data_IF_218557447706
#
_entry.id   IF_218557447706
#
_cell.length_a   1.000
_cell.length_b   1.000
_cell.length_c   1.000
_cell.angle_alpha   90.00
_cell.angle_beta   90.00
_cell.angle_gamma   90.00
#
_symmetry.space_group_name_H-M   'P 1'
#
loop_
_entity.id
_entity.type
_entity.pdbx_description
1 polymer ?
#
# COMPACT_ATOMS: atom_id res chain seq x y z
N UNK A 1 21.50 29.18 -5.36
CA UNK A 1 20.23 29.91 -3.83
C UNK A 1 19.04 29.69 -4.77
N UNK A 2 18.75 28.44 -4.95
CA UNK A 2 16.91 28.39 -6.00
C UNK A 2 16.05 28.55 -4.73
N UNK A 3 15.13 29.17 -5.49
CA UNK A 3 13.67 29.30 -4.81
C UNK A 3 12.86 27.98 -4.67
N UNK A 4 13.14 27.09 -4.62
CA UNK A 4 12.42 25.74 -3.95
C UNK A 4 12.22 25.64 -2.86
N UNK A 5 13.09 26.46 -1.76
CA UNK A 5 12.31 25.83 -0.54
C UNK A 5 11.70 26.78 0.33
N UNK A 6 11.04 27.88 0.04
CA UNK A 6 10.15 28.65 0.75
C UNK A 6 9.00 28.37 0.59
N UNK A 7 7.97 26.98 -0.52
CA UNK A 7 6.55 26.80 -0.14
C UNK A 7 6.70 25.43 0.73
N UNK A 8 7.56 24.89 0.98
CA UNK A 8 7.42 23.92 1.89
C UNK A 8 7.29 24.40 3.95
N UNK A 9 8.40 25.60 4.08
CA UNK A 9 8.26 26.29 4.86
C UNK A 9 7.58 27.13 5.48
N UNK A 10 6.33 27.72 4.23
CA UNK A 10 5.13 28.39 4.32
C UNK A 10 3.74 27.77 4.74
N UNK A 11 4.20 26.31 4.62
CA UNK A 11 2.86 25.57 4.92
C UNK A 11 2.56 24.96 6.71
N UNK A 12 4.07 24.84 6.90
CA UNK A 12 4.69 24.57 8.45
C UNK A 12 4.19 25.62 9.44
N UNK A 13 4.88 27.09 8.63
CA UNK A 13 4.57 28.15 9.71
C UNK A 13 3.02 28.70 9.35
N UNK A 14 2.24 28.35 8.49
CA UNK A 14 1.02 29.00 8.25
C UNK A 14 0.25 27.86 9.78
N UNK A 15 0.34 26.74 9.38
CA UNK A 15 -0.27 25.70 11.01
C UNK A 15 0.31 25.50 11.92
N UNK A 16 1.52 26.49 12.24
CA UNK A 16 2.24 27.02 13.23
C UNK A 16 1.38 28.37 14.04
N UNK A 17 1.38 29.39 13.20
CA UNK A 17 0.79 30.36 12.92
C UNK A 17 -0.93 30.29 13.86
N UNK A 18 -1.95 29.55 12.82
CA UNK A 18 -2.71 29.38 13.62
C UNK A 18 -3.26 28.66 14.80
N UNK A 19 -1.91 27.76 15.17
CA UNK A 19 -2.17 26.75 16.65
C UNK A 19 -2.55 27.90 17.66
N UNK A 20 -1.59 29.26 17.51
CA UNK A 20 -1.35 30.31 19.07
C UNK A 20 -2.42 31.03 19.01
N UNK A 21 -3.29 31.42 17.83
CA UNK A 21 -4.80 32.09 17.72
C UNK A 21 -5.79 31.23 18.61
N UNK A 22 -5.69 30.34 18.68
CA UNK A 22 -7.02 29.24 19.11
C UNK A 22 -6.98 28.78 20.76
N UNK A 23 -6.33 29.65 21.27
CA UNK A 23 -6.55 29.38 23.00
C UNK A 23 -7.65 30.09 23.93
N UNK A 24 -8.89 30.91 23.20
CA UNK A 24 -9.98 31.84 23.55
C UNK A 24 -11.36 31.35 22.81
N UNK A 25 -11.87 29.70 23.10
CA UNK A 25 -12.92 29.95 22.38
C UNK A 25 -13.58 28.80 23.26
N UNK A 26 -14.64 28.68 24.40
CA UNK A 26 -15.89 28.15 24.75
C UNK A 26 -17.12 27.69 23.67
N UNK A 27 -17.28 26.07 23.19
CA UNK A 27 -18.80 25.75 23.00
C UNK A 27 -18.82 24.48 22.18
N UNK A 28 -18.71 23.80 23.76
CA UNK A 28 -18.09 22.48 23.32
C UNK A 28 -19.66 21.44 23.14
N UNK A 29 -20.71 21.44 23.01
CA UNK A 29 -21.87 20.15 23.32
C UNK A 29 -22.49 19.76 21.96
N UNK A 30 -22.04 20.85 20.76
CA UNK A 30 -22.37 20.18 19.33
C UNK A 30 -21.80 19.24 18.62
N UNK A 31 -20.63 19.08 19.01
CA UNK A 31 -19.55 18.61 18.21
C UNK A 31 -19.54 16.74 18.69
N UNK A 32 -20.21 16.80 20.13
CA UNK A 32 -19.57 15.26 20.35
C UNK A 32 -21.25 14.27 20.15
N UNK A 33 -21.87 14.43 19.64
CA UNK A 33 -23.47 13.70 18.97
C UNK A 33 -22.78 12.66 17.91
N UNK A 34 -21.76 13.48 17.11
CA UNK A 34 -21.95 12.38 15.49
C UNK A 34 -20.85 11.75 16.00
N UNK A 35 -19.94 11.20 16.94
CA UNK A 35 -18.66 10.27 17.13
C UNK A 35 -18.96 9.34 18.04
N UNK A 36 -20.44 9.74 18.66
CA UNK A 36 -20.93 8.99 20.00
C UNK A 36 -21.58 7.46 19.14
N UNK A 37 -21.92 7.16 17.94
CA UNK A 37 -22.41 6.24 17.31
C UNK A 37 -21.60 5.49 16.67
N UNK A 38 -20.20 5.83 17.09
CA UNK A 38 -18.79 4.92 16.21
C UNK A 38 -18.13 3.92 16.97
N UNK A 39 -18.58 2.79 17.58
CA UNK A 39 -17.96 1.41 17.17
C UNK A 39 -17.73 1.20 15.51
N UNK A 40 -17.18 1.74 14.88
CA UNK A 40 -17.23 1.78 13.46
C UNK A 40 -15.74 1.12 13.23
N UNK A 41 -16.00 0.83 11.65
CA UNK A 41 -14.86 -0.09 11.35
C UNK A 41 -13.99 1.39 10.37
N UNK A 42 -13.20 1.23 10.25
CA UNK A 42 -12.40 2.35 9.41
C UNK A 42 -11.10 1.44 8.34
N UNK A 43 -11.30 1.99 7.11
CA UNK A 43 -10.38 1.75 6.32
C UNK A 43 -9.59 2.63 5.61
N UNK A 44 -7.94 2.24 5.74
CA UNK A 44 -7.14 3.14 5.27
C UNK A 44 -6.89 2.62 4.09
N UNK A 45 -6.42 3.44 3.03
CA UNK A 45 -5.68 3.48 1.56
C UNK A 45 -3.99 4.29 2.04
N UNK A 46 -3.42 3.40 2.00
CA UNK A 46 -2.02 3.35 2.30
C UNK A 46 -0.98 3.64 1.00
N UNK A 47 0.10 4.45 1.48
CA UNK A 47 0.95 4.06 0.38
C UNK A 47 2.16 3.90 1.19
N UNK A 48 3.34 3.09 0.66
CA UNK A 48 4.74 3.56 1.53
C UNK A 48 5.70 3.04 0.32
N UNK A 49 7.29 3.98 0.46
CA UNK A 49 8.08 3.66 0.18
C UNK A 49 8.97 2.33 1.36
N UNK A 50 8.81 0.72 0.34
CA UNK A 50 9.31 -0.30 1.32
C UNK A 50 10.66 -0.30 1.71
N UNK A 51 11.72 0.52 0.98
CA UNK A 51 12.82 0.25 0.67
C UNK A 51 13.66 -0.34 1.82
N UNK A 52 13.07 0.56 3.19
CA UNK A 52 14.41 0.59 4.16
C UNK A 52 12.99 -0.48 5.73
N UNK A 53 11.74 -0.75 5.08
CA UNK A 53 11.41 -1.58 5.82
C UNK A 53 11.24 -3.46 5.85
N UNK A 54 11.18 -4.00 6.79
CA UNK A 54 11.06 -5.68 6.76
C UNK A 54 9.84 -5.98 6.52
N UNK A 55 8.95 -5.45 6.03
CA UNK A 55 7.60 -5.41 5.54
C UNK A 55 6.28 -5.09 5.78
N UNK A 56 5.29 -5.55 5.62
CA UNK A 56 3.81 -5.31 6.22
C UNK A 56 3.96 -5.70 7.67
N UNK A 57 4.04 -7.07 8.03
CA UNK A 57 3.55 -7.29 9.03
C UNK A 57 4.81 -6.85 10.38
N UNK A 58 3.30 -6.26 11.22
CA UNK A 58 4.17 -6.39 12.62
C UNK A 58 4.91 -7.63 13.60
N UNK A 59 6.41 -6.59 13.53
CA UNK A 59 7.50 -7.32 14.22
C UNK A 59 7.52 -6.87 15.66
N UNK A 60 8.16 -7.85 16.47
CA UNK A 60 8.13 -7.84 18.56
C UNK A 60 9.60 -6.68 18.81
N UNK A 61 9.76 -6.30 19.62
CA UNK A 61 10.83 -6.12 20.22
C UNK A 61 11.03 -4.53 19.38
N UNK A 62 12.22 -4.43 19.56
CA UNK A 62 12.83 -2.82 18.51
C UNK A 62 12.63 -3.02 16.92
N UNK A 63 12.44 -4.17 16.56
CA UNK A 63 11.93 -4.04 15.08
C UNK A 63 10.81 -3.74 14.72
N UNK A 64 9.90 -3.33 15.69
CA UNK A 64 8.59 -2.74 15.51
C UNK A 64 8.62 -2.07 14.15
N UNK A 65 9.21 -0.68 14.53
CA UNK A 65 9.84 0.78 13.63
C UNK A 65 10.33 0.21 12.67
N UNK A 66 10.63 -1.11 12.12
CA UNK A 66 10.98 -1.61 11.04
C UNK A 66 9.73 -2.63 10.47
N UNK A 67 8.42 -1.80 10.59
CA UNK A 67 7.28 -2.76 9.80
C UNK A 67 6.39 -1.64 9.80
N UNK A 68 5.65 -1.94 8.75
CA UNK A 68 4.86 -0.66 8.38
C UNK A 68 3.79 -0.77 9.25
N UNK A 69 2.83 -1.83 9.33
CA UNK A 69 1.72 -2.32 10.37
C UNK A 69 2.26 -1.75 12.08
N UNK A 70 3.31 -1.73 12.53
CA UNK A 70 3.77 -1.66 13.98
C UNK A 70 3.60 -0.08 13.47
N UNK A 71 4.35 0.88 12.90
CA UNK A 71 4.32 2.18 12.55
C UNK A 71 3.08 2.94 12.81
N UNK A 72 2.24 2.33 11.77
CA UNK A 72 0.70 2.70 11.58
C UNK A 72 -0.08 2.24 13.25
N UNK A 73 0.34 1.38 13.83
CA UNK A 73 -0.31 1.16 15.38
C UNK A 73 0.05 1.96 16.17
N UNK A 74 1.53 2.17 16.09
CA UNK A 74 1.95 3.36 16.81
C UNK A 74 1.41 4.42 16.79
N UNK A 75 1.27 5.52 15.62
CA UNK A 75 1.00 6.63 15.14
C UNK A 75 -0.95 6.26 15.28
N UNK A 76 -1.63 5.76 15.25
CA UNK A 76 -2.69 5.75 15.70
C UNK A 76 -3.29 5.45 16.82
N UNK A 77 -2.41 4.71 17.73
CA UNK A 77 -2.24 4.62 19.21
C UNK A 77 -2.16 5.93 19.79
N UNK A 78 -0.82 6.86 19.16
CA UNK A 78 -0.82 8.18 19.92
C UNK A 78 -1.76 9.56 19.00
N UNK A 79 -2.19 9.02 18.36
CA UNK A 79 -3.13 9.97 17.66
C UNK A 79 -4.75 9.90 18.50
N UNK A 80 -4.95 8.66 18.82
CA UNK A 80 -6.50 7.95 19.10
C UNK A 80 -6.70 7.94 20.61
N UNK A 81 -5.55 7.31 21.06
CA UNK A 81 -5.28 6.78 22.33
C UNK A 81 -5.90 5.53 22.87
N UNK A 82 -6.08 4.90 21.09
CA UNK A 82 -6.39 3.42 21.26
C UNK A 82 -5.44 2.64 20.76
N UNK A 83 -5.36 1.53 21.38
CA UNK A 83 -4.56 -0.03 20.74
C UNK A 83 -5.39 -0.65 20.32
N UNK A 84 -5.39 -0.38 18.56
CA UNK A 84 -6.18 -0.76 17.65
C UNK A 84 -4.89 -1.86 16.86
N UNK A 85 -5.88 -2.96 16.40
CA UNK A 85 -5.11 -3.84 15.54
C UNK A 85 -5.24 -3.52 14.19
N UNK A 86 -4.33 -3.34 13.08
CA UNK A 86 -4.73 -3.17 11.86
C UNK A 86 -4.87 -4.25 10.98
N UNK A 87 -5.97 -4.63 10.46
CA UNK A 87 -5.97 -5.58 9.37
C UNK A 87 -5.51 -5.37 7.68
N UNK A 88 -4.31 -6.03 7.37
CA UNK A 88 -4.03 -5.46 6.07
C UNK A 88 -4.79 -6.36 5.21
N UNK A 89 -4.92 -6.03 3.90
CA UNK A 89 -5.50 -6.95 2.86
C UNK A 89 -4.76 -7.87 2.14
N UNK A 90 -3.31 -7.84 2.72
CA UNK A 90 -2.02 -8.89 2.00
C UNK A 90 -0.65 -8.19 3.11
N UNK A 91 0.11 -9.27 3.39
CA UNK A 91 1.35 -8.85 3.45
C UNK A 91 2.01 -8.38 2.17
N UNK A 92 3.01 -7.61 2.45
CA UNK A 92 4.04 -7.56 1.42
C UNK A 92 5.28 -7.73 2.03
N UNK A 93 6.19 -8.17 1.61
CA UNK A 93 7.77 -8.78 1.77
C UNK A 93 8.65 -7.79 2.20
N UNK A 94 9.56 -7.88 2.61
CA UNK A 94 11.00 -7.03 2.85
C UNK A 94 10.55 -6.03 1.43
N UNK A 95 11.24 -4.69 1.25
CA UNK A 95 11.71 -3.88 0.26
C UNK A 95 10.47 -3.56 -0.36
N UNK A 96 9.21 -4.39 -0.82
CA UNK A 96 8.22 -4.00 -1.52
C UNK A 96 7.51 -2.75 -0.84
N UNK A 97 7.05 -2.10 -2.06
CA UNK A 97 6.47 -0.85 -2.10
C UNK A 97 5.12 -0.94 -1.79
N UNK A 98 3.83 -0.20 -2.22
CA UNK A 98 2.37 -0.05 -2.31
C UNK A 98 2.12 1.14 -2.50
N UNK A 99 1.49 1.42 -3.74
CA UNK A 99 0.73 2.86 -3.71
C UNK A 99 -0.79 2.55 -3.26
N UNK A 100 -1.29 1.72 -3.01
CA UNK A 100 -2.93 1.31 -2.50
C UNK A 100 -2.93 0.34 -1.36
N UNK A 101 -1.84 -0.51 -0.73
CA UNK A 101 -2.36 -1.11 0.21
C UNK A 101 -3.71 -0.65 1.42
N UNK A 102 -4.23 -1.76 1.35
CA UNK A 102 -5.52 -1.41 1.96
C UNK A 102 -5.45 -2.49 3.43
N UNK A 103 -6.07 -1.43 4.55
CA UNK A 103 -5.86 -1.76 6.30
C UNK A 103 -6.99 -1.49 6.68
N UNK A 104 -7.72 -2.09 7.44
CA UNK A 104 -8.86 -1.71 8.54
C UNK A 104 -8.86 -2.20 9.58
N UNK A 105 -9.01 -1.23 10.72
CA UNK A 105 -9.45 -0.88 12.15
C UNK A 105 -10.57 -1.13 12.64
N UNK A 106 -11.12 -1.19 14.15
CA UNK A 106 -12.27 -0.73 14.83
C UNK A 106 -11.34 -0.08 15.31
N UNK A 107 -12.53 0.84 15.80
CA UNK A 107 -12.14 2.50 16.66
C UNK A 107 -13.44 2.72 17.62
N UNK A 108 -13.24 2.79 19.11
CA UNK A 108 -14.11 3.02 19.99
C UNK A 108 -14.55 4.47 19.95
N UNK A 109 -15.38 5.23 19.96
CA UNK A 109 -15.58 6.58 19.49
C UNK A 109 -15.48 6.90 20.93
N UNK A 110 -15.85 6.65 21.73
CA UNK A 110 -16.46 7.16 22.80
C UNK A 110 -14.40 7.22 23.82
N UNK A 111 -13.57 6.79 22.85
CA UNK A 111 -12.01 6.91 23.87
C UNK A 111 -11.44 8.12 22.40
N UNK A 112 -11.31 9.20 23.06
CA UNK A 112 -10.42 10.18 22.53
C UNK A 112 -9.42 10.45 23.40
N UNK A 113 -7.79 10.81 22.79
CA UNK A 113 -6.79 11.23 23.34
C UNK A 113 -7.22 12.91 23.44
N UNK A 114 -6.27 13.29 24.23
CA UNK A 114 -6.39 14.75 24.62
C UNK A 114 -5.74 15.49 23.32
N UNK A 115 -4.91 14.84 22.36
CA UNK A 115 -4.01 15.29 21.02
C UNK A 115 -5.03 15.90 19.83
N UNK A 116 -5.76 14.54 19.77
CA UNK A 116 -6.77 14.69 19.00
C UNK A 116 -8.41 15.35 19.37
N UNK A 117 -8.23 15.59 20.78
CA UNK A 117 -9.43 16.88 20.75
C UNK A 117 -8.67 17.85 20.52
N UNK A 118 -7.42 18.69 20.85
CA UNK A 118 -6.76 19.60 20.79
C UNK A 118 -6.88 20.03 18.90
N UNK A 119 -6.13 19.24 18.34
CA UNK A 119 -6.82 19.45 16.96
C UNK A 119 -7.92 19.54 16.56
N UNK A 120 -9.02 18.20 16.69
CA UNK A 120 -10.60 19.14 16.72
C UNK A 120 -10.95 20.03 17.27
N UNK A 121 -10.12 20.78 18.14
CA UNK A 121 -10.81 22.09 18.48
C UNK A 121 -10.19 23.27 18.12
N UNK A 122 -8.96 23.10 17.76
CA UNK A 122 -8.35 24.19 16.31
C UNK A 122 -9.15 24.18 15.33
N UNK A 123 -9.19 22.96 14.26
CA UNK A 123 -9.65 22.60 13.59
C UNK A 123 -11.34 23.63 13.47
N UNK A 124 -12.04 22.87 14.35
CA UNK A 124 -13.25 23.72 14.56
C UNK A 124 -13.50 25.26 14.78
N UNK A 125 -12.54 25.66 15.25
CA UNK A 125 -12.14 27.40 15.37
C UNK A 125 -12.06 27.61 14.11
N UNK A 126 -11.37 27.01 13.54
CA UNK A 126 -11.26 27.73 11.50
C UNK A 126 -12.28 27.40 10.92
N UNK A 127 -13.50 26.85 11.25
CA UNK A 127 -14.94 26.62 10.70
C UNK A 127 -15.63 27.43 10.85
N UNK A 128 -14.89 28.50 11.61
CA UNK A 128 -16.42 30.01 12.38
C UNK A 128 -16.92 30.33 10.97
N UNK A 129 -16.05 30.61 9.49
CA UNK A 129 -16.58 31.37 7.99
C UNK A 129 -16.98 30.28 7.39
N UNK A 130 -17.08 29.14 7.58
CA UNK A 130 -18.07 28.57 6.85
C UNK A 130 -19.46 27.93 7.19
N UNK A 131 -20.74 28.00 6.74
CA UNK A 131 -21.87 27.51 6.94
C UNK A 131 -21.80 26.73 8.03
N UNK A 132 -22.81 26.49 9.22
CA UNK A 132 -23.05 25.82 9.78
C UNK A 132 -23.54 24.20 10.18
N UNK A 133 -23.65 24.12 8.53
CA UNK A 133 -24.72 23.03 7.65
C UNK A 133 -23.15 21.86 7.30
N UNK A 134 -21.92 22.49 6.69
CA UNK A 134 -20.59 21.75 6.04
C UNK A 134 -19.94 21.37 7.71
N UNK A 135 -20.18 21.85 8.41
CA UNK A 135 -19.04 21.78 9.78
C UNK A 135 -19.56 20.08 9.76
N UNK A 136 -20.39 19.56 9.72
CA UNK A 136 -20.72 18.43 10.40
C UNK A 136 -20.39 16.99 9.29
N UNK A 137 -20.37 17.25 7.96
CA UNK A 137 -20.04 16.24 7.42
C UNK A 137 -18.70 15.19 7.87
N UNK A 138 -19.23 13.95 7.69
CA UNK A 138 -18.07 12.89 8.14
C UNK A 138 -16.53 12.82 7.24
N UNK A 139 -17.34 13.20 5.86
CA UNK A 139 -15.95 13.35 5.11
C UNK A 139 -14.78 14.06 5.04
N UNK A 140 -15.16 15.24 5.71
CA UNK A 140 -14.60 16.70 6.33
C UNK A 140 -13.96 16.01 7.83
N UNK A 141 -14.49 15.38 8.27
CA UNK A 141 -13.94 14.64 9.55
C UNK A 141 -12.87 13.60 9.60
N UNK A 142 -13.31 12.90 8.48
CA UNK A 142 -12.22 12.12 7.70
C UNK A 142 -10.74 12.43 7.12
N UNK A 143 -11.08 13.31 6.40
CA UNK A 143 -10.06 14.02 5.89
C UNK A 143 -9.18 15.16 6.96
N UNK A 144 -9.60 15.38 7.75
CA UNK A 144 -8.75 15.92 8.94
C UNK A 144 -8.11 14.55 9.42
N UNK A 145 -9.16 13.62 10.06
CA UNK A 145 -8.29 12.30 10.44
C UNK A 145 -6.98 11.89 9.69
N UNK A 146 -7.19 12.24 8.48
CA UNK A 146 -6.07 11.69 8.29
C UNK A 146 -5.06 12.74 8.20
N UNK A 147 -4.96 13.68 8.15
CA UNK A 147 -4.05 15.06 7.64
C UNK A 147 -3.28 14.83 9.16
N UNK A 148 -4.20 14.70 10.15
CA UNK A 148 -3.07 14.29 11.51
C UNK A 148 -2.47 13.05 11.50
N UNK A 149 -3.26 11.93 10.97
CA UNK A 149 -2.06 10.84 11.06
C UNK A 149 -1.04 11.03 10.33
N UNK A 150 -1.05 11.82 8.91
CA UNK A 150 -0.25 12.38 7.84
C UNK A 150 1.25 12.55 9.14
N UNK A 151 0.73 14.07 9.69
CA UNK A 151 2.15 14.75 10.28
C UNK A 151 2.81 14.10 11.35
N UNK A 152 2.12 12.90 11.54
CA UNK A 152 2.89 11.65 12.68
C UNK A 152 3.24 10.62 12.16
N UNK A 153 3.13 10.48 10.66
CA UNK A 153 3.89 9.51 9.88
C UNK A 153 5.50 10.15 9.23
N UNK A 154 5.96 9.80 9.28
CA UNK A 154 7.30 9.56 8.64
C UNK A 154 7.31 9.88 7.04
N UNK A 155 8.03 10.09 6.14
CA UNK A 155 8.01 10.45 4.82
C UNK A 155 7.53 9.53 3.86
N UNK A 156 8.22 8.58 4.17
CA UNK A 156 8.17 7.28 3.12
C UNK A 156 6.40 6.13 3.71
N UNK A 157 5.74 7.17 4.35
CA UNK A 157 4.45 6.41 4.69
C UNK A 157 3.59 7.30 4.66
N UNK A 158 2.30 7.34 3.75
CA UNK A 158 1.20 8.09 4.01
C UNK A 158 -0.12 7.34 3.75
N UNK A 159 -0.82 7.59 4.48
CA UNK A 159 -2.37 7.38 4.32
C UNK A 159 -3.09 8.22 3.54
N UNK A 160 -3.54 8.09 1.83
CA UNK A 160 -4.19 8.66 1.24
C UNK A 160 -5.35 8.68 0.95
N UNK A 161 -5.80 8.17 2.04
CA UNK A 161 -7.49 7.76 1.89
C UNK A 161 -8.55 6.87 3.47
N UNK A 162 -9.41 7.91 3.81
CA UNK A 162 -9.64 7.33 5.16
C UNK A 162 -11.51 6.56 4.65
N UNK A 163 -12.36 5.83 5.17
CA UNK A 163 -13.53 5.09 4.89
C UNK A 163 -14.13 4.98 5.89
N UNK A 164 -15.02 5.07 6.44
CA UNK A 164 -15.96 4.13 7.28
C UNK A 164 -16.91 3.28 6.50
N UNK A 165 -16.18 1.73 6.75
CA UNK A 165 -16.85 0.82 6.20
C UNK A 165 -17.71 0.10 6.94
N UNK A 166 -18.72 -0.78 6.45
CA UNK A 166 -19.33 -1.98 7.18
C UNK A 166 -18.99 -2.60 8.14
N UNK A 167 -19.49 -2.48 9.30
CA UNK A 167 -18.89 -3.69 10.59
C UNK A 167 -18.26 -5.08 9.92
N UNK A 168 -18.99 -5.68 8.82
CA UNK A 168 -17.99 -6.95 8.11
C UNK A 168 -17.28 -6.56 7.27
N UNK A 169 -16.94 -5.72 7.08
CA UNK A 169 -15.99 -5.36 6.30
C UNK A 169 -14.60 -5.97 6.64
N UNK A 170 -14.11 -6.19 6.01
CA UNK A 170 -12.67 -6.90 6.30
C UNK A 170 -11.29 -6.82 5.20
N UNK A 171 -10.83 -6.12 5.18
CA UNK A 171 -9.36 -5.49 4.07
C UNK A 171 -8.87 -6.84 2.98
N UNK A 172 -8.77 -8.22 3.97
CA UNK A 172 -8.28 -9.62 3.74
C UNK A 172 -9.51 -10.26 2.98
N UNK A 173 -10.29 -10.21 3.41
CA UNK A 173 -11.26 -11.06 2.82
C UNK A 173 -12.31 -10.79 1.99
N UNK A 174 -12.94 -9.53 2.17
CA UNK A 174 -13.69 -8.73 1.38
C UNK A 174 -13.11 -8.20 -0.15
N UNK A 175 -11.91 -8.66 -0.12
CA UNK A 175 -11.19 -8.36 -1.55
C UNK A 175 -11.15 -8.94 -2.30
N UNK A 176 -11.57 -8.69 -3.95
CA UNK A 176 -12.15 -9.04 -4.81
C UNK A 176 -11.25 -9.49 -5.94
N UNK A 177 -9.88 -8.39 -6.08
CA UNK A 177 -9.28 -8.18 -7.12
C UNK A 177 -7.78 -7.59 -6.39
N UNK A 178 -6.74 -8.22 -6.35
CA UNK A 178 -5.44 -7.20 -6.25
C UNK A 178 -4.47 -6.81 -7.20
N UNK A 179 -3.80 -5.56 -7.66
CA UNK A 179 -2.98 -5.64 -8.87
C UNK A 179 -1.71 -5.39 -8.02
N UNK A 180 -0.97 -5.75 -8.71
CA UNK A 180 0.57 -5.87 -8.67
C UNK A 180 1.01 -5.35 -9.93
N UNK A 181 2.50 -4.32 -9.74
CA UNK A 181 3.48 -4.51 -11.04
C UNK A 181 4.34 -4.64 -10.18
N UNK A 182 5.49 -4.63 -11.73
CA UNK A 182 6.90 -4.89 -11.34
C UNK A 182 7.25 -4.40 -12.46
N UNK A 183 8.22 -3.09 -11.92
CA UNK A 183 9.34 -2.46 -12.81
C UNK A 183 10.67 -2.85 -13.06
N UNK A 184 10.84 -3.15 -14.55
CA UNK A 184 11.86 -3.19 -15.36
C UNK A 184 12.63 -1.12 -15.77
N UNK A 185 13.78 -1.54 -15.40
CA UNK A 185 14.80 -0.17 -16.30
C UNK A 185 15.39 -1.27 -16.92
N UNK A 186 15.53 -0.36 -18.57
CA UNK A 186 15.86 -0.98 -19.18
C UNK A 186 17.20 0.12 -19.97
N UNK A 187 17.91 -0.47 -21.09
CA UNK A 187 19.25 -0.26 -21.28
C UNK A 187 20.20 -0.27 -20.26
N UNK A 188 21.91 -0.05 -21.09
CA UNK A 188 23.00 -0.36 -21.41
C UNK A 188 23.10 0.06 -19.33
N UNK A 189 22.99 1.98 -19.38
CA UNK A 189 23.34 2.47 -17.58
C UNK A 189 22.16 2.34 -17.38
N UNK A 190 22.21 1.97 -16.05
CA UNK A 190 21.55 2.29 -14.78
C UNK A 190 20.64 3.26 -14.41
N UNK A 191 19.35 3.91 -14.71
CA UNK A 191 18.94 5.07 -13.70
C UNK A 191 19.63 5.48 -12.89
N UNK A 192 20.13 6.02 -12.26
CA UNK A 192 20.41 6.19 -10.41
C UNK A 192 19.09 7.20 -9.92
N UNK A 193 17.83 7.19 -10.22
CA UNK A 193 16.93 7.94 -9.96
C UNK A 193 15.90 6.68 -9.43
N UNK A 194 16.28 5.86 -10.17
CA UNK A 194 15.13 4.66 -10.45
C UNK A 194 15.98 3.51 -9.62
N UNK A 195 17.01 3.07 -8.82
CA UNK A 195 17.79 1.96 -8.35
C UNK A 195 17.16 1.79 -7.06
N UNK A 196 15.56 2.27 -6.77
CA UNK A 196 15.21 1.50 -5.37
C UNK A 196 13.49 0.69 -5.85
N UNK A 197 13.01 1.94 -6.89
CA UNK A 197 12.08 0.90 -7.46
C UNK A 197 12.03 0.50 -8.82
N UNK A 198 12.99 0.05 -9.56
CA UNK A 198 13.09 -1.08 -10.41
C UNK A 198 14.42 -1.40 -10.76
N UNK A 199 14.08 -2.51 -11.37
CA UNK A 199 15.22 -3.68 -11.39
C UNK A 199 15.78 -3.31 -12.69
N UNK A 200 17.16 -3.19 -12.71
CA UNK A 200 18.01 -2.33 -13.92
C UNK A 200 18.21 -3.88 -14.51
N UNK A 201 17.60 -3.93 -16.07
CA UNK A 201 17.94 -4.71 -16.93
C UNK A 201 18.71 -4.30 -18.33
N UNK A 202 19.84 -4.72 -18.86
CA UNK A 202 20.84 -3.92 -19.81
C UNK A 202 20.93 -4.88 -21.03
N UNK A 203 20.28 -6.00 -21.09
CA UNK A 203 20.30 -6.71 -22.13
C UNK A 203 19.11 -6.37 -22.70
N UNK A 204 18.50 -6.52 -24.49
CA UNK A 204 17.58 -6.53 -24.58
C UNK A 204 16.62 -7.63 -24.66
N UNK A 205 15.40 -7.29 -24.52
CA UNK A 205 14.60 -8.28 -24.12
C UNK A 205 13.30 -8.32 -25.22
N UNK A 206 12.91 -9.93 -25.52
CA UNK A 206 11.87 -10.39 -26.65
C UNK A 206 10.61 -10.11 -25.67
N UNK A 207 10.02 -8.73 -25.59
CA UNK A 207 8.96 -8.68 -25.45
C UNK A 207 7.61 -9.11 -25.84
N UNK A 208 7.59 -9.48 -26.80
CA UNK A 208 6.29 -10.29 -27.81
C UNK A 208 6.64 -12.28 -27.44
N UNK A 209 7.92 -12.65 -26.94
CA UNK A 209 7.59 -13.91 -26.46
C UNK A 209 7.09 -13.90 -25.24
N UNK A 210 7.85 -12.24 -24.40
CA UNK A 210 7.40 -12.46 -23.27
C UNK A 210 5.41 -12.44 -22.78
N UNK A 211 4.88 -11.54 -23.58
CA UNK A 211 3.18 -11.37 -23.99
C UNK A 211 3.17 -12.69 -24.12
N UNK A 212 3.67 -13.39 -24.98
CA UNK A 212 2.93 -15.03 -25.05
C UNK A 212 3.00 -15.79 -23.87
N UNK A 213 3.67 -15.78 -23.12
CA UNK A 213 4.28 -16.41 -21.97
C UNK A 213 3.46 -15.66 -20.79
N UNK A 214 3.35 -14.49 -20.76
CA UNK A 214 2.33 -13.86 -19.90
C UNK A 214 0.64 -14.59 -20.21
N UNK A 215 0.35 -14.52 -21.50
CA UNK A 215 -1.04 -15.07 -21.88
C UNK A 215 -1.59 -16.42 -21.28
N UNK A 216 -0.32 -17.21 -21.31
CA UNK A 216 -0.29 -18.88 -20.98
C UNK A 216 -0.56 -18.76 -19.40
N UNK A 217 -0.47 -17.80 -19.00
CA UNK A 217 -0.64 -17.96 -17.28
C UNK A 217 -1.68 -17.19 -17.03
N UNK A 218 -2.39 -16.58 -17.49
CA UNK A 218 -3.74 -15.98 -17.29
C UNK A 218 -5.14 -17.09 -16.86
N UNK A 219 -5.81 -16.98 -16.25
CA UNK A 219 -7.01 -17.97 -15.94
C UNK A 219 -6.52 -18.85 -14.44
N UNK A 220 -7.41 -19.67 -14.01
CA UNK A 220 -7.03 -20.35 -12.61
C UNK A 220 -6.36 -22.06 -12.95
N UNK A 221 -5.33 -21.41 -12.13
CA UNK A 221 -4.17 -22.47 -12.01
C UNK A 221 -3.74 -23.00 -10.71
N UNK A 222 -3.21 -24.17 -10.61
CA UNK A 222 -2.72 -24.21 -9.52
C UNK A 222 -0.93 -23.68 -9.79
N UNK A 223 -0.93 -22.60 -8.91
CA UNK A 223 0.69 -21.54 -8.70
C UNK A 223 1.80 -22.06 -7.84
N UNK A 224 1.74 -23.41 -7.40
CA UNK A 224 2.15 -24.14 -6.14
C UNK A 224 4.17 -23.74 -6.90
N UNK A 225 4.17 -24.22 -7.95
CA UNK A 225 5.42 -23.83 -9.17
C UNK A 225 5.95 -22.14 -8.94
N UNK A 226 4.91 -21.35 -8.22
CA UNK A 226 5.25 -20.22 -8.79
C UNK A 226 5.35 -19.42 -6.84
N UNK A 227 5.45 -20.09 -6.33
CA UNK A 227 5.60 -20.18 -4.68
C UNK A 227 6.50 -20.56 -3.65
N UNK A 228 7.18 -19.60 -2.77
CA UNK A 228 8.76 -20.44 -2.38
C UNK A 228 8.29 -21.07 -1.28
N UNK A 229 6.96 -21.35 -0.64
CA UNK A 229 6.31 -21.93 0.18
C UNK A 229 4.75 -23.17 0.20
N UNK A 230 5.03 -23.13 -0.90
CA UNK A 230 3.65 -24.33 -1.44
C UNK A 230 3.41 -25.25 -0.56
N UNK A 231 4.29 -25.46 0.05
CA UNK A 231 4.11 -27.02 1.17
C UNK A 231 3.39 -26.59 2.30
N UNK A 232 3.75 -25.04 2.67
CA UNK A 232 2.99 -24.82 3.78
C UNK A 232 1.79 -24.15 3.62
N UNK A 233 1.10 -24.60 2.09
CA UNK A 233 -0.10 -23.87 1.81
C UNK A 233 -1.36 -25.04 1.93
N UNK A 234 -2.74 -24.90 2.41
CA UNK A 234 -3.20 -26.07 1.91
C UNK A 234 -3.87 -25.71 0.57
N UNK A 235 -4.50 -24.83 0.28
CA UNK A 235 -4.86 -24.01 -1.59
C UNK A 235 -3.22 -22.99 -2.21
N UNK A 236 -3.31 -23.68 -3.27
CA UNK A 236 -2.03 -23.10 -4.31
C UNK A 236 -3.47 -22.68 -5.32
N UNK A 237 -4.02 -22.80 -5.74
CA UNK A 237 -4.92 -22.11 -6.78
C UNK A 237 -5.42 -20.99 -6.55
N UNK A 238 -5.27 -20.11 -7.71
CA UNK A 238 -5.08 -18.69 -7.90
C UNK A 238 -5.87 -18.33 -9.22
N UNK A 239 -6.88 -17.17 -9.40
CA UNK A 239 -7.08 -16.97 -10.85
C UNK A 239 -6.32 -15.76 -11.01
N UNK A 240 -5.50 -15.36 -12.17
CA UNK A 240 -4.88 -14.35 -13.37
C UNK A 240 -6.26 -13.98 -13.97
N UNK A 241 -6.37 -12.32 -13.76
CA UNK A 241 -7.17 -12.27 -14.68
C UNK A 241 -7.19 -11.51 -15.86
N UNK A 242 -5.73 -11.05 -15.60
CA UNK A 242 -4.49 -10.12 -16.42
C UNK A 242 -3.47 -10.12 -16.57
N UNK A 243 -2.56 -10.16 -17.15
CA UNK A 243 -1.24 -9.84 -17.46
C UNK A 243 -1.09 -8.75 -18.44
N UNK A 244 -0.44 -7.16 -17.91
CA UNK A 244 0.21 -6.26 -19.24
C UNK A 244 1.29 -5.91 -18.94
N UNK A 245 2.10 -5.78 -20.47
CA UNK A 245 3.46 -5.37 -20.10
C UNK A 245 3.48 -4.12 -20.90
N UNK A 246 3.63 -3.24 -20.29
CA UNK A 246 3.43 -2.24 -20.64
C UNK A 246 4.72 -1.23 -20.93
N UNK A 247 5.03 -0.91 -22.10
CA UNK A 247 6.49 -0.03 -22.44
C UNK A 247 6.40 1.10 -22.46
N UNK A 248 7.14 2.04 -21.59
CA UNK A 248 7.56 2.85 -21.47
C UNK A 248 8.66 3.31 -22.09
N UNK A 249 9.27 5.28 -21.65
CA UNK A 249 10.55 4.75 -22.44
C UNK A 249 11.56 4.92 -21.53
N UNK A 250 12.34 3.59 -22.06
CA UNK A 250 13.41 2.69 -20.97
C UNK A 250 12.81 1.71 -20.01
N UNK A 251 11.49 1.21 -19.77
CA UNK A 251 11.25 1.17 -18.58
C UNK A 251 9.84 -0.05 -19.10
N UNK A 252 9.90 -1.33 -18.61
CA UNK A 252 9.19 -2.25 -18.98
C UNK A 252 8.14 -2.36 -17.30
N UNK A 253 6.59 -2.17 -17.60
CA UNK A 253 6.05 -2.82 -15.93
C UNK A 253 5.21 -3.60 -16.80
N UNK A 254 5.47 -4.96 -15.89
CA UNK A 254 5.17 -5.70 -15.49
C UNK A 254 3.61 -6.01 -14.91
N UNK A 255 2.14 -5.89 -15.01
CA UNK A 255 1.15 -5.63 -14.74
C UNK A 255 0.30 -6.55 -13.82
N UNK A 256 -0.25 -6.83 -12.79
CA UNK A 256 -0.27 -8.76 -12.84
C UNK A 256 -2.14 -8.23 -11.86
N UNK A 257 -3.49 -8.97 -12.57
CA UNK A 257 -4.65 -8.81 -11.69
C UNK A 257 -4.78 -10.47 -11.38
N UNK A 258 -5.35 -10.27 -10.17
CA UNK A 258 -5.58 -11.83 -9.81
C UNK A 258 -6.61 -11.31 -8.38
N UNK A 259 -7.24 -12.60 -8.43
CA UNK A 259 -7.89 -12.97 -6.87
C UNK A 259 -7.43 -12.61 -5.74
N UNK A 260 -5.74 -12.91 -5.83
CA UNK A 260 -4.69 -13.42 -4.88
C UNK A 260 -3.74 -13.86 -5.47
N UNK A 261 -2.83 -13.38 -4.29
CA UNK A 261 -1.01 -14.04 -4.88
C UNK A 261 -0.70 -14.36 -3.82
N UNK A 262 0.17 -15.79 -3.95
CA UNK A 262 0.86 -16.73 -3.08
C UNK A 262 2.10 -15.77 -2.72
N UNK A 263 2.97 -16.13 -1.47
CA UNK A 263 4.43 -15.92 -1.35
C UNK A 263 5.19 -15.83 -2.52
N UNK A 264 5.71 -14.65 -2.95
CA UNK A 264 7.02 -14.77 -4.08
C UNK A 264 6.25 -14.53 -5.47
N UNK A 265 4.95 -14.60 -5.23
CA UNK A 265 4.51 -15.14 -6.77
C UNK A 265 5.12 -14.34 -7.73
N UNK A 266 4.61 -13.28 -7.58
CA UNK A 266 4.59 -12.27 -8.53
C UNK A 266 6.02 -11.94 -9.13
N UNK A 267 7.03 -11.84 -8.27
CA UNK A 267 8.46 -12.11 -7.97
C UNK A 267 9.15 -12.98 -9.00
N UNK A 268 8.63 -14.23 -8.54
CA UNK A 268 8.59 -15.46 -8.88
C UNK A 268 7.80 -15.53 -11.17
N UNK A 269 6.64 -14.91 -11.06
CA UNK A 269 6.46 -14.97 -12.44
C UNK A 269 7.11 -13.74 -13.56
N UNK A 270 7.19 -12.40 -12.60
CA UNK A 270 8.62 -11.80 -13.45
C UNK A 270 9.72 -12.07 -13.45
N UNK A 271 10.19 -13.06 -12.86
CA UNK A 271 11.40 -13.79 -13.34
C UNK A 271 11.65 -14.73 -14.11
N UNK A 272 10.23 -15.05 -14.34
CA UNK A 272 10.17 -16.43 -15.35
C UNK A 272 10.19 -15.48 -16.68
N UNK A 273 8.60 -14.64 -16.50
CA UNK A 273 8.66 -13.67 -18.34
C UNK A 273 10.31 -13.40 -18.41
N UNK A 274 11.10 -12.73 -17.42
CA UNK A 274 12.01 -11.86 -17.59
C UNK A 274 13.01 -13.11 -18.39
N UNK A 275 12.87 -14.13 -17.66
CA UNK A 275 13.98 -15.14 -18.53
C UNK A 275 13.85 -15.57 -19.77
N UNK A 276 11.88 -15.66 -20.34
CA UNK A 276 11.49 -15.65 -21.71
C UNK A 276 12.26 -14.41 -22.59
N UNK A 277 12.08 -13.32 -22.08
CA UNK A 277 12.56 -12.37 -22.66
C UNK A 277 14.48 -12.22 -22.96
N UNK A 278 15.06 -12.78 -22.32
CA UNK A 278 15.88 -12.92 -22.32
C UNK A 278 16.30 -14.30 -22.80
N UNK A 279 15.54 -14.88 -23.87
CA UNK A 279 15.44 -16.34 -24.51
C UNK A 279 16.55 -17.55 -23.75
N UNK A 280 16.76 -17.25 -22.58
CA UNK A 280 16.27 -17.90 -21.88
C UNK A 280 16.06 -19.57 -21.15
N UNK A 281 14.64 -19.29 -22.00
CA UNK A 281 13.57 -20.14 -21.58
C UNK A 281 12.59 -19.39 -23.00
N UNK A 282 11.82 -20.68 -23.28
CA UNK A 282 10.77 -21.16 -24.29
C UNK A 282 9.30 -19.89 -23.23
N UNK A 283 8.57 -19.37 -24.37
CA UNK A 283 7.24 -18.92 -23.41
C UNK A 283 6.55 -20.18 -23.13
N UNK A 284 6.35 -21.67 -23.93
CA UNK A 284 5.73 -22.77 -23.55
C UNK A 284 6.25 -23.38 -22.19
N UNK A 285 7.39 -22.92 -21.92
CA UNK A 285 7.44 -23.11 -20.67
C UNK A 285 7.14 -23.21 -19.27
N UNK A 286 6.30 -22.15 -19.52
CA UNK A 286 5.12 -21.70 -18.16
C UNK A 286 4.29 -22.67 -18.06
N UNK A 287 3.68 -23.68 -18.98
CA UNK A 287 2.71 -24.67 -18.70
C UNK A 287 3.46 -25.71 -18.11
N UNK A 288 4.45 -26.26 -18.72
CA UNK A 288 5.29 -27.63 -18.01
C UNK A 288 5.61 -27.19 -16.41
N UNK A 289 5.96 -25.62 -15.75
CA UNK A 289 5.96 -25.51 -14.61
C UNK A 289 4.48 -25.33 -13.92
N UNK A 290 3.25 -25.04 -14.40
CA UNK A 290 2.01 -25.42 -13.51
C UNK A 290 1.43 -26.56 -13.92
N UNK A 291 1.81 -27.32 -14.76
CA UNK A 291 1.42 -28.80 -14.74
C UNK A 291 1.81 -29.76 -13.83
N UNK A 292 3.47 -29.26 -13.69
CA UNK A 292 4.34 -30.06 -12.87
C UNK A 292 4.29 -29.93 -11.66
N UNK A 293 3.90 -28.86 -10.92
CA UNK A 293 4.01 -28.18 -10.02
C UNK A 293 5.53 -27.85 -9.20
N UNK A 294 6.26 -27.78 -9.99
CA UNK A 294 7.98 -27.92 -9.78
C UNK A 294 8.15 -26.47 -9.86
N UNK A 295 8.46 -25.92 -8.67
CA UNK A 295 9.44 -24.65 -8.32
C UNK A 295 10.47 -23.99 -9.53
N UNK A 296 11.62 -25.64 -9.90
CA UNK A 296 12.49 -25.67 -10.35
C UNK A 296 12.22 -25.22 -12.05
N UNK A 297 11.25 -25.78 -12.54
CA UNK A 297 10.89 -25.01 -13.63
C UNK A 297 10.19 -24.17 -13.78
N UNK A 298 10.18 -23.36 -12.46
CA UNK A 298 9.52 -21.64 -12.47
C UNK A 298 11.07 -20.95 -12.66
N UNK A 299 11.23 -19.66 -13.16
CA UNK A 299 12.04 -18.55 -13.24
C UNK A 299 12.68 -18.15 -11.79
N UNK A 300 13.79 -17.19 -11.76
CA UNK A 300 14.46 -16.78 -10.44
C UNK A 300 13.46 -15.97 -9.64
N UNK A 301 13.19 -16.32 -8.59
CA UNK A 301 12.61 -14.91 -7.56
C UNK A 301 13.65 -13.61 -7.56
N UNK A 302 12.98 -12.77 -8.43
CA UNK A 302 13.31 -11.48 -9.01
C UNK A 302 13.64 -10.67 -7.33
N UNK A 303 14.37 -9.36 -7.65
CA UNK A 303 14.47 -8.70 -5.88
C UNK A 303 13.38 -8.08 -5.79
N UNK A 304 12.83 -7.30 -4.56
CA UNK A 304 11.40 -6.88 -4.52
C UNK A 304 11.40 -5.24 -4.52
N UNK A 305 13.01 -4.93 -4.91
CA UNK A 305 13.22 -3.26 -5.66
C UNK A 305 11.84 -2.88 -6.44
N UNK A 306 11.56 -4.24 -7.45
CA UNK A 306 10.64 -2.99 -8.54
C UNK A 306 9.11 -3.88 -8.28
N UNK A 307 8.94 -4.12 -7.21
CA UNK A 307 7.31 -4.71 -6.80
C UNK A 307 6.43 -3.58 -5.62
N UNK A 308 5.98 -3.16 -6.45
CA UNK A 308 4.54 -2.15 -6.04
C UNK A 308 3.36 -2.69 -5.77
N UNK A 309 2.34 -2.94 -4.83
CA UNK A 309 0.86 -3.42 -4.77
C UNK A 309 -0.06 -1.78 -5.05
N UNK A 310 -0.38 -1.91 -6.12
CA UNK A 310 -0.71 -0.53 -6.48
C UNK A 310 -2.17 -0.47 -6.19
N UNK A 311 -2.87 -1.68 -6.28
CA UNK A 311 -4.68 -1.53 -5.98
C UNK A 311 -5.33 -2.41 -5.21
N UNK A 312 -6.32 -2.31 -4.08
CA UNK A 312 -6.98 -3.77 -3.99
C UNK A 312 -8.49 -3.19 -4.28
N UNK A 313 -9.29 -3.85 -4.84
CA UNK A 313 -10.85 -3.56 -5.40
C UNK A 313 -11.38 -4.76 -4.41
N UNK A 314 -12.59 -3.76 -3.97
CA UNK A 314 -13.59 -4.82 -2.78
C UNK A 314 -15.13 -4.40 -3.16
#
# INVERSE_FOLDING_TARGET
MTTLDMRKFGWVMAVKADMNLVKKTRNYILVMKVWEDMKKNIKFTISYDGSRFLGWQRLHGENRKLSIQGILEEMLFKVTGQKVKLVGSGRTDKGVHAYGQVANAFFDASKKSEEFIDFEKTYLSCCKNVGKEECCDIKRKLKYFRILCNLHLQEDIRITDIEVVDKNFHSRFSAKSKTYEYHLSLGETPCVFERKYALHVPEPLDVEQMKKAADLLVGTHDFGAFCTRAEEKEDTVRTIYKIELIEEDRKLILRYQGDGFLYNMVRILSGTLLEVGLRERSAESVLKALEERNRQLAGKTLSSVGLFLVKVEY
#
